data_IF_672531094639
#
_entry.id   IF_672531094639
#
_cell.length_a   1.000
_cell.length_b   1.000
_cell.length_c   1.000
_cell.angle_alpha   90.00
_cell.angle_beta   90.00
_cell.angle_gamma   90.00
#
_symmetry.space_group_name_H-M   'P 1'
#
loop_
_entity.id
_entity.type
_entity.pdbx_description
1 polymer ?
#
# COMPACT_ATOMS: atom_id res chain seq x y z
N UNK A 1 2.37 -73.95 42.18
CA UNK A 1 3.42 -72.29 42.66
C UNK A 1 3.53 -71.22 41.53
N UNK A 2 3.18 -70.01 41.55
CA UNK A 2 4.04 -69.01 40.80
C UNK A 2 3.28 -69.04 39.24
N UNK A 3 2.41 -68.59 38.74
CA UNK A 3 2.23 -67.02 38.50
C UNK A 3 1.99 -66.51 37.28
N UNK A 4 0.59 -65.92 36.46
CA UNK A 4 0.48 -65.61 35.04
C UNK A 4 1.16 -63.98 35.06
N UNK A 5 0.78 -63.30 34.26
CA UNK A 5 0.87 -62.18 33.67
C UNK A 5 2.37 -61.90 32.61
N UNK A 6 2.41 -60.66 31.88
CA UNK A 6 1.39 -59.93 31.27
C UNK A 6 2.16 -59.34 29.89
N UNK A 7 1.17 -59.38 29.17
CA UNK A 7 1.90 -58.78 27.66
C UNK A 7 2.77 -57.76 27.62
N UNK A 8 4.32 -57.82 27.30
CA UNK A 8 4.68 -56.94 26.78
C UNK A 8 4.69 -55.46 25.98
N UNK A 9 3.64 -55.09 26.07
CA UNK A 9 2.68 -53.76 25.60
C UNK A 9 2.99 -52.82 26.59
N UNK A 10 3.61 -52.01 26.88
CA UNK A 10 3.94 -51.10 27.82
C UNK A 10 5.20 -50.42 26.89
N UNK A 11 4.86 -49.27 26.11
CA UNK A 11 4.87 -47.07 25.90
C UNK A 11 6.76 -47.26 25.68
N UNK A 12 6.83 -47.67 24.28
CA UNK A 12 7.61 -46.69 23.81
C UNK A 12 7.41 -45.40 23.08
N UNK A 13 7.15 -44.12 23.93
CA UNK A 13 6.06 -43.11 23.68
C UNK A 13 6.69 -42.00 24.26
N UNK A 14 7.77 -41.99 23.90
CA UNK A 14 9.35 -40.96 24.82
C UNK A 14 9.82 -40.21 23.88
N UNK A 15 9.76 -40.40 22.37
CA UNK A 15 10.54 -39.74 21.28
C UNK A 15 9.92 -38.77 20.65
N UNK A 16 8.50 -38.21 20.80
CA UNK A 16 8.38 -36.39 20.74
C UNK A 16 8.56 -35.48 21.08
N UNK A 17 9.62 -34.59 21.13
CA UNK A 17 9.93 -33.38 21.85
C UNK A 17 8.79 -32.88 21.18
N UNK A 18 7.91 -32.46 22.99
CA UNK A 18 7.27 -31.58 22.84
C UNK A 18 7.12 -30.06 22.53
N UNK A 19 7.37 -29.66 21.78
CA UNK A 19 8.25 -27.93 20.87
C UNK A 19 6.81 -27.00 21.49
N UNK A 20 7.09 -26.73 23.01
CA UNK A 20 6.37 -25.39 23.23
C UNK A 20 7.06 -24.51 22.75
N UNK A 21 6.02 -23.86 21.82
CA UNK A 21 6.35 -22.46 21.30
C UNK A 21 5.49 -21.42 22.52
N UNK A 22 6.88 -20.55 22.67
CA UNK A 22 6.57 -19.32 23.59
C UNK A 22 5.73 -18.77 23.16
N UNK A 23 4.60 -18.21 23.40
CA UNK A 23 3.46 -17.07 22.98
C UNK A 23 4.51 -16.09 22.95
N UNK A 24 5.10 -15.50 24.08
CA UNK A 24 5.48 -14.17 24.70
C UNK A 24 6.40 -13.28 23.10
N UNK A 25 7.11 -14.53 22.56
CA UNK A 25 8.36 -13.85 21.40
C UNK A 25 7.28 -13.53 19.96
N UNK A 26 6.27 -14.47 19.93
CA UNK A 26 5.32 -14.62 18.90
C UNK A 26 4.45 -13.09 18.65
N UNK A 27 4.25 -12.59 20.14
CA UNK A 27 3.46 -10.93 20.07
C UNK A 27 4.39 -10.05 19.62
N UNK A 28 5.95 -9.52 20.07
CA UNK A 28 6.20 -8.43 20.03
C UNK A 28 6.94 -8.62 18.47
N UNK A 29 7.28 -9.90 17.94
CA UNK A 29 7.31 -9.56 16.46
C UNK A 29 6.20 -9.50 15.63
N UNK A 30 5.07 -9.63 15.67
CA UNK A 30 3.40 -9.38 15.01
C UNK A 30 3.05 -8.13 15.46
N UNK A 31 3.76 -7.34 15.92
CA UNK A 31 3.78 -5.90 16.18
C UNK A 31 4.53 -4.78 15.19
N UNK A 32 5.78 -5.44 15.14
CA UNK A 32 6.46 -4.74 14.03
C UNK A 32 6.87 -5.23 12.93
N UNK A 33 5.67 -6.16 12.08
CA UNK A 33 5.78 -6.45 10.89
C UNK A 33 4.10 -7.26 11.12
N UNK A 34 3.16 -6.46 10.38
CA UNK A 34 1.76 -6.93 10.18
C UNK A 34 1.89 -8.33 9.43
N UNK A 35 1.33 -9.39 10.34
CA UNK A 35 1.16 -10.96 9.83
C UNK A 35 2.32 -11.67 10.34
N UNK A 36 3.22 -11.26 11.14
CA UNK A 36 4.44 -12.08 11.43
C UNK A 36 4.05 -13.45 12.32
N UNK A 37 2.63 -12.90 12.97
CA UNK A 37 1.93 -14.55 13.40
C UNK A 37 1.98 -15.65 12.82
N UNK A 38 1.68 -15.50 11.52
CA UNK A 38 1.56 -16.09 10.32
C UNK A 38 3.12 -17.22 10.19
N UNK A 39 3.76 -16.26 10.40
CA UNK A 39 5.15 -16.85 9.93
C UNK A 39 5.49 -17.89 10.44
N UNK A 40 5.15 -18.38 11.92
CA UNK A 40 5.70 -19.18 13.03
C UNK A 40 5.13 -20.51 12.58
N UNK A 41 3.92 -20.32 11.31
CA UNK A 41 3.19 -22.08 10.96
C UNK A 41 4.18 -22.67 9.85
N UNK A 42 5.36 -21.78 9.41
CA UNK A 42 6.09 -22.31 7.90
C UNK A 42 5.07 -22.11 6.30
N UNK A 43 3.84 -20.86 6.75
CA UNK A 43 3.16 -20.77 5.51
C UNK A 43 4.13 -19.45 4.70
N UNK A 44 4.89 -19.75 3.98
CA UNK A 44 5.89 -18.67 3.37
C UNK A 44 5.52 -18.28 1.90
N UNK A 45 4.15 -19.22 1.53
CA UNK A 45 3.52 -18.82 0.53
C UNK A 45 2.51 -17.55 0.41
N UNK A 46 1.96 -17.35 1.36
CA UNK A 46 1.44 -15.78 1.59
C UNK A 46 2.21 -14.69 1.34
N UNK A 47 3.70 -14.94 1.59
CA UNK A 47 4.15 -13.44 1.34
C UNK A 47 5.06 -12.87 0.51
N UNK A 48 4.38 -13.38 -0.96
CA UNK A 48 4.70 -12.80 -2.23
C UNK A 48 2.93 -11.93 -2.29
N UNK A 49 1.78 -12.35 -1.67
CA UNK A 49 0.77 -11.72 -1.78
C UNK A 49 1.09 -10.29 -0.71
N UNK A 50 1.37 -10.07 0.73
CA UNK A 50 2.08 -9.67 1.43
C UNK A 50 2.68 -8.47 0.95
N UNK A 51 4.04 -8.65 0.46
CA UNK A 51 5.12 -8.04 -0.18
C UNK A 51 4.34 -7.45 -1.73
N UNK A 52 3.46 -8.29 -2.24
CA UNK A 52 2.95 -7.77 -3.45
C UNK A 52 1.73 -6.94 -3.02
N UNK A 53 0.80 -6.72 -2.01
CA UNK A 53 0.16 -5.91 -1.68
C UNK A 53 1.02 -4.33 -1.33
N UNK A 54 1.52 -4.70 0.03
CA UNK A 54 2.82 -3.95 0.02
C UNK A 54 3.48 -2.93 -0.98
N UNK A 55 3.96 -3.70 -1.82
CA UNK A 55 4.42 -2.79 -3.11
C UNK A 55 3.39 -2.37 -4.10
N UNK A 56 2.04 -2.63 -4.32
CA UNK A 56 1.37 -2.07 -4.85
C UNK A 56 0.46 -1.10 -4.18
N UNK A 57 -0.02 -0.83 -2.91
CA UNK A 57 0.24 0.11 -2.09
C UNK A 57 0.77 1.36 -2.10
N UNK A 58 2.26 0.81 -2.46
CA UNK A 58 3.34 2.66 -1.99
C UNK A 58 3.42 2.58 -3.42
N UNK A 59 3.44 1.78 -4.88
CA UNK A 59 3.25 2.27 -5.89
C UNK A 59 2.30 3.56 -6.21
N UNK A 60 1.15 3.15 -5.72
CA UNK A 60 -0.11 4.00 -5.82
C UNK A 60 0.09 4.78 -5.01
N UNK A 61 0.59 5.03 -3.71
CA UNK A 61 0.63 6.42 -3.46
C UNK A 61 1.87 7.13 -3.66
N UNK A 62 2.98 6.63 -4.41
CA UNK A 62 3.83 7.32 -5.32
C UNK A 62 3.10 8.25 -6.12
N UNK A 63 2.60 6.98 -7.18
CA UNK A 63 2.10 7.39 -8.64
C UNK A 63 0.98 8.82 -8.23
N UNK A 64 -0.20 8.62 -7.26
CA UNK A 64 -1.10 9.64 -6.75
C UNK A 64 -0.57 10.69 -6.26
N UNK A 65 0.52 10.59 -5.64
CA UNK A 65 1.46 11.84 -5.14
C UNK A 65 2.14 13.00 -6.37
N UNK A 66 2.94 11.97 -7.31
CA UNK A 66 3.49 12.60 -8.49
C UNK A 66 2.40 13.30 -9.28
N UNK A 67 1.62 12.11 -9.38
CA UNK A 67 0.18 13.32 -10.53
C UNK A 67 -0.27 14.73 -9.29
N UNK A 68 -0.95 14.35 -8.82
CA UNK A 68 -1.35 15.46 -7.92
C UNK A 68 -0.30 16.64 -7.53
N UNK A 69 1.37 16.67 -7.57
CA UNK A 69 1.96 17.53 -7.58
C UNK A 69 1.92 17.77 -8.88
N UNK A 70 2.41 17.35 -10.43
CA UNK A 70 2.05 17.61 -11.69
C UNK A 70 0.49 18.52 -11.89
N UNK A 71 -0.18 18.31 -11.59
CA UNK A 71 -1.05 18.88 -11.73
C UNK A 71 -1.61 20.30 -10.65
N UNK A 72 -1.04 19.86 -9.65
CA UNK A 72 -0.91 21.58 -8.56
C UNK A 72 0.12 22.39 -9.55
N UNK A 73 0.87 22.04 -9.93
CA UNK A 73 2.21 23.05 -10.38
C UNK A 73 1.78 23.53 -11.49
N UNK A 74 1.36 22.76 -12.89
CA UNK A 74 0.17 23.10 -13.98
C UNK A 74 -1.03 24.09 -13.61
N UNK A 75 -1.65 24.07 -12.24
CA UNK A 75 -2.40 24.48 -12.40
C UNK A 75 -2.40 26.20 -12.11
N UNK A 76 -1.72 25.77 -10.90
CA UNK A 76 -0.45 27.03 -10.30
C UNK A 76 -0.18 27.70 -11.35
N UNK A 77 0.68 27.36 -12.26
CA UNK A 77 1.69 27.79 -13.38
C UNK A 77 0.25 28.79 -14.45
N UNK A 78 -0.36 27.91 -15.21
CA UNK A 78 -1.75 28.51 -15.90
C UNK A 78 -2.48 29.77 -15.16
N UNK A 79 -2.48 29.85 -13.86
CA UNK A 79 -3.44 30.65 -12.88
C UNK A 79 -1.89 32.25 -13.51
N UNK A 80 -0.94 31.93 -13.69
CA UNK A 80 0.27 32.81 -13.23
C UNK A 80 0.67 33.51 -14.76
N UNK A 81 0.20 32.90 -15.80
CA UNK A 81 0.82 33.37 -17.13
C UNK A 81 1.66 33.73 -16.72
N UNK A 82 2.99 33.49 -16.49
CA UNK A 82 4.09 33.32 -16.45
C UNK A 82 5.04 32.87 -17.80
N UNK A 83 5.35 33.68 -18.86
CA UNK A 83 6.26 33.42 -19.53
C UNK A 83 7.18 32.04 -19.43
N UNK A 84 7.90 32.33 -18.52
CA UNK A 84 8.81 30.82 -17.99
C UNK A 84 7.88 29.64 -17.45
N UNK A 85 6.73 29.71 -17.00
CA UNK A 85 5.88 28.23 -16.91
C UNK A 85 5.68 27.36 -18.09
N UNK A 86 6.12 26.35 -17.92
CA UNK A 86 5.97 25.12 -18.95
C UNK A 86 4.93 23.91 -18.83
N UNK A 87 4.70 24.13 -16.88
CA UNK A 87 4.17 22.69 -16.00
C UNK A 87 3.31 22.33 -17.04
N UNK A 88 1.70 23.11 -17.55
CA UNK A 88 0.80 22.72 -18.02
C UNK A 88 0.76 22.12 -19.68
N UNK A 89 2.00 22.55 -20.24
CA UNK A 89 1.57 22.41 -22.01
C UNK A 89 1.73 20.60 -21.81
N UNK A 90 2.05 19.91 -20.71
CA UNK A 90 2.20 18.63 -20.66
C UNK A 90 0.33 18.07 -20.26
N UNK A 91 -0.08 18.88 -20.39
CA UNK A 91 -1.46 18.08 -20.41
C UNK A 91 -2.42 18.84 -21.55
N UNK A 92 -2.18 19.21 -21.91
CA UNK A 92 -2.93 19.98 -23.33
C UNK A 92 -3.27 18.79 -24.01
N UNK A 93 -4.37 18.83 -24.31
CA UNK A 93 -5.03 17.89 -25.48
C UNK A 93 -4.00 17.88 -26.79
N UNK A 94 -4.17 16.99 -27.41
CA UNK A 94 -3.86 16.69 -28.67
C UNK A 94 -4.25 17.33 -29.79
N UNK A 95 -3.94 18.24 -30.22
CA UNK A 95 -4.79 19.60 -31.68
C UNK A 95 -5.22 20.61 -30.75
N UNK A 96 -4.81 21.21 -30.07
CA UNK A 96 -4.92 22.26 -29.35
C UNK A 96 -3.96 23.15 -28.73
N UNK A 97 -3.60 24.49 -29.29
CA UNK A 97 -2.79 25.25 -29.17
C UNK A 97 -2.38 25.87 -27.97
N UNK A 98 -1.64 26.55 -27.31
CA UNK A 98 -0.96 26.86 -26.19
C UNK A 98 -1.72 28.33 -26.07
N UNK A 99 -1.99 29.03 -27.41
CA UNK A 99 -2.88 30.53 -27.21
C UNK A 99 -4.65 30.16 -27.36
N UNK A 100 -5.02 29.10 -27.66
CA UNK A 100 -6.41 28.24 -27.64
C UNK A 100 -6.41 28.28 -26.53
N UNK A 101 -5.78 27.62 -25.70
CA UNK A 101 -5.77 27.18 -23.84
C UNK A 101 -5.76 27.98 -23.54
N UNK A 102 -5.19 29.23 -23.39
CA UNK A 102 -4.93 30.39 -22.71
C UNK A 102 -5.90 31.86 -22.58
N UNK A 103 -6.69 31.59 -24.18
CA UNK A 103 -8.04 32.30 -24.60
C UNK A 103 -8.79 31.56 -24.63
N UNK A 104 -9.90 31.44 -25.73
CA UNK A 104 -10.75 30.68 -25.90
C UNK A 104 -11.20 29.58 -24.54
N UNK A 105 -10.55 28.31 -24.30
CA UNK A 105 -10.79 27.47 -23.83
C UNK A 105 -9.85 27.41 -21.89
N UNK A 106 -9.53 28.51 -21.89
CA UNK A 106 -9.00 29.15 -20.29
C UNK A 106 -9.67 28.83 -19.26
N UNK A 107 -11.08 28.61 -19.35
CA UNK A 107 -11.99 28.67 -18.26
C UNK A 107 -12.16 26.58 -18.03
N UNK A 108 -12.33 26.34 -19.37
CA UNK A 108 -12.84 24.28 -19.76
C UNK A 108 -11.55 24.31 -19.02
N UNK A 109 -10.12 24.43 -19.42
CA UNK A 109 -8.63 24.15 -19.62
C UNK A 109 -8.50 23.90 -17.96
N UNK A 110 -8.87 24.98 -17.25
CA UNK A 110 -8.71 25.76 -16.29
C UNK A 110 -9.26 24.55 -14.86
N UNK A 111 -10.61 24.24 -15.37
CA UNK A 111 -11.74 23.34 -14.66
C UNK A 111 -10.82 22.35 -14.77
N UNK A 112 -10.95 21.64 -15.85
CA UNK A 112 -9.55 19.92 -16.15
C UNK A 112 -8.95 19.78 -15.09
N UNK A 113 -7.98 20.80 -15.10
CA UNK A 113 -6.61 20.60 -14.06
C UNK A 113 -6.97 20.80 -12.76
N UNK A 114 -8.50 21.93 -12.33
CA UNK A 114 -8.46 21.80 -11.14
C UNK A 114 -9.21 20.32 -10.56
N UNK A 115 -10.20 20.02 -11.33
CA UNK A 115 -10.72 18.74 -11.28
C UNK A 115 -9.55 17.55 -10.89
N UNK A 116 -8.73 17.51 -12.19
CA UNK A 116 -7.43 16.21 -11.75
C UNK A 116 -6.78 16.42 -10.41
N UNK A 117 -6.38 17.28 -10.22
CA UNK A 117 -5.65 18.21 -8.88
C UNK A 117 -6.59 17.75 -7.82
N UNK A 118 -8.06 18.21 -7.79
CA UNK A 118 -9.16 17.50 -6.52
C UNK A 118 -9.14 15.70 -6.20
N UNK A 119 -9.58 14.94 -7.52
CA UNK A 119 -9.29 13.59 -7.60
C UNK A 119 -8.26 13.22 -7.36
N UNK A 120 -6.92 13.65 -7.49
CA UNK A 120 -5.64 13.18 -6.65
C UNK A 120 -5.57 13.55 -5.34
N UNK A 121 -5.30 14.90 -5.08
CA UNK A 121 -5.67 15.04 -3.61
C UNK A 121 -6.51 13.81 -2.87
N UNK A 122 -7.97 13.41 -3.05
CA UNK A 122 -8.73 12.81 -2.55
C UNK A 122 -8.14 11.49 -2.46
N UNK A 123 -7.97 10.66 -3.58
CA UNK A 123 -7.52 9.64 -3.97
C UNK A 123 -6.00 9.26 -2.67
N UNK A 124 -5.07 10.17 -2.70
CA UNK A 124 -3.66 10.38 -1.96
C UNK A 124 -4.35 10.21 0.01
N UNK A 125 -5.32 11.08 -0.10
CA UNK A 125 -5.85 11.37 1.32
C UNK A 125 -6.48 10.32 1.61
N UNK A 126 -6.90 9.37 1.02
CA UNK A 126 -8.07 8.06 1.04
C UNK A 126 -6.84 6.68 1.34
N UNK A 127 -5.43 6.74 0.46
CA UNK A 127 -4.56 6.31 1.27
C UNK A 127 -3.37 6.37 2.06
N UNK A 128 -3.77 7.36 2.48
CA UNK A 128 -3.41 7.79 4.08
C UNK A 128 -3.84 7.26 5.45
N UNK A 129 -5.62 7.44 4.94
CA UNK A 129 -6.41 6.85 5.29
C UNK A 129 -6.53 5.25 5.62
N UNK A 130 -6.28 4.49 4.88
CA UNK A 130 -6.29 3.37 4.50
C UNK A 130 -4.64 2.82 5.13
N UNK A 131 -3.75 3.06 4.78
CA UNK A 131 -2.53 3.31 5.79
C UNK A 131 -2.79 3.68 7.39
N UNK A 132 -3.64 4.63 7.63
CA UNK A 132 -3.56 4.78 8.86
C UNK A 132 -4.66 3.47 10.05
N UNK A 133 -5.46 3.05 9.55
CA UNK A 133 -6.52 1.89 9.17
C UNK A 133 -5.89 0.56 9.31
N UNK A 134 -4.90 0.31 8.53
CA UNK A 134 -3.94 -0.73 8.83
C UNK A 134 -2.99 -0.88 10.11
N UNK A 135 -2.57 0.40 10.38
CA UNK A 135 -1.65 0.95 11.56
C UNK A 135 -2.31 0.89 12.93
N UNK A 136 -3.62 1.02 12.80
CA UNK A 136 -4.90 0.76 13.70
C UNK A 136 -5.26 -0.82 13.99
N UNK A 137 -4.97 -1.75 13.05
CA UNK A 137 -5.30 -3.25 13.09
C UNK A 137 -4.68 -4.07 13.65
N UNK A 138 -3.04 -3.13 13.32
CA UNK A 138 -2.04 -4.39 13.51
C UNK A 138 -1.64 -4.31 14.80
#
# INVERSE_FOLDING_TARGET
MVQTTGSATALRTDLEPEYKHSPHKASIFAAVVPGAGQIYNKKYWKLPILYGGIGALVYAINFNTTYYDKYRSAYRDFLIRDPGNTSYEEFIPPGLDIDAVQGQYADWFQRSLQNKKRYYKRSRDLSYIGMAAIYLIS
#
